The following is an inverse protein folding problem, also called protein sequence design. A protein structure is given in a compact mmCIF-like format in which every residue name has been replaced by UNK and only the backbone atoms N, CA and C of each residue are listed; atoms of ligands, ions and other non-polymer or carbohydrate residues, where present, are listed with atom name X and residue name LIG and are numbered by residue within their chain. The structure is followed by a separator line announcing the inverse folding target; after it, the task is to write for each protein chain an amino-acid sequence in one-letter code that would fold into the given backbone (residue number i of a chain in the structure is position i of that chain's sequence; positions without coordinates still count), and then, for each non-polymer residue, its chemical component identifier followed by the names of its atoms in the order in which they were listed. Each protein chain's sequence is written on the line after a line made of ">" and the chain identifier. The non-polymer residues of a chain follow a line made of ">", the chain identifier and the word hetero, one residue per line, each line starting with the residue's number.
data_IF_749175191544
#
_entry.id   IF_749175191544
#
_cell.length_a   1.000
_cell.length_b   1.000
_cell.length_c   1.000
_cell.angle_alpha   90.00
_cell.angle_beta   90.00
_cell.angle_gamma   90.00
#
_symmetry.space_group_name_H-M   'P 1'
#
loop_
_entity.id
_entity.type
_entity.pdbx_description
1 polymer ?
#
# COMPACT_ATOMS: atom_id res chain seq x y z
N UNK A 1 24.34 16.97 25.94
CA UNK A 1 23.99 15.62 25.31
C UNK A 1 23.36 16.36 23.54
N UNK A 2 24.53 16.25 23.14
CA UNK A 2 24.91 16.59 21.57
C UNK A 2 23.43 15.85 20.71
N UNK A 3 23.13 14.56 21.03
CA UNK A 3 22.12 13.52 20.08
C UNK A 3 21.08 13.93 20.97
N UNK A 4 20.17 14.17 21.82
CA UNK A 4 19.56 14.35 22.02
C UNK A 4 19.11 15.78 21.67
N UNK A 5 20.13 16.65 21.55
CA UNK A 5 19.38 17.65 20.87
C UNK A 5 18.99 17.91 19.49
N UNK A 6 20.11 16.84 19.13
CA UNK A 6 19.60 16.79 17.35
C UNK A 6 18.41 16.40 17.19
N UNK A 7 17.94 15.17 18.33
CA UNK A 7 16.32 14.61 17.39
C UNK A 7 15.49 15.43 18.07
N UNK A 8 15.65 16.26 19.38
CA UNK A 8 14.37 17.20 19.68
C UNK A 8 14.49 17.94 18.29
N UNK A 9 15.21 18.60 17.66
CA UNK A 9 15.21 19.38 17.13
C UNK A 9 14.91 18.88 14.91
N UNK A 10 15.36 17.41 14.90
CA UNK A 10 14.48 17.00 14.07
C UNK A 10 13.09 16.84 14.30
N UNK A 11 12.56 16.45 15.85
CA UNK A 11 10.98 16.03 15.80
C UNK A 11 10.36 17.33 15.81
N UNK A 12 11.05 18.84 15.82
CA UNK A 12 10.23 20.29 15.44
C UNK A 12 9.67 20.18 14.42
N UNK A 13 10.50 19.58 13.26
CA UNK A 13 10.84 19.75 11.47
C UNK A 13 10.37 18.36 10.90
N UNK A 14 10.26 17.42 11.57
CA UNK A 14 9.45 16.08 10.72
C UNK A 14 7.61 16.37 10.89
N UNK A 15 7.47 15.93 9.60
CA UNK A 15 5.60 15.48 9.03
C UNK A 15 5.28 13.83 9.90
N UNK A 16 5.07 14.81 11.27
CA UNK A 16 4.73 13.50 12.14
C UNK A 16 3.30 12.69 11.28
N UNK A 17 2.53 13.57 10.74
CA UNK A 17 1.25 12.90 10.05
C UNK A 17 1.81 11.61 8.89
N UNK A 18 2.62 12.41 8.51
CA UNK A 18 3.46 10.96 6.90
C UNK A 18 4.49 10.04 7.75
N UNK A 19 5.09 10.10 8.95
CA UNK A 19 5.64 9.32 9.87
C UNK A 19 4.94 8.29 10.30
N UNK A 20 3.99 8.74 11.36
CA UNK A 20 2.51 7.57 11.55
C UNK A 20 1.65 6.77 10.33
N UNK A 21 1.62 7.44 9.26
CA UNK A 21 1.20 6.23 7.95
C UNK A 21 2.15 5.90 7.77
N UNK A 22 3.58 5.86 7.52
CA UNK A 22 5.00 5.50 7.44
C UNK A 22 4.98 4.22 8.48
N UNK A 23 4.87 4.47 9.27
CA UNK A 23 4.65 3.25 10.42
C UNK A 23 3.59 2.14 10.00
N UNK A 24 2.39 2.88 9.61
CA UNK A 24 1.32 1.98 9.33
C UNK A 24 2.04 1.01 8.56
N UNK A 25 2.25 1.19 7.26
CA UNK A 25 2.62 0.46 6.18
C UNK A 25 4.06 -0.33 6.72
N UNK A 26 4.99 -0.10 8.12
CA UNK A 26 5.82 -0.93 8.17
C UNK A 26 5.36 -2.66 8.97
N UNK A 27 5.60 -4.12 7.89
CA UNK A 27 4.85 -4.73 8.94
C UNK A 27 4.89 -5.02 10.34
N UNK A 28 6.17 -4.36 11.19
CA UNK A 28 6.80 -4.70 12.33
C UNK A 28 5.78 -3.59 13.34
N UNK A 29 5.89 -2.76 13.00
CA UNK A 29 4.48 -1.49 13.50
C UNK A 29 3.37 -1.24 13.35
N UNK A 30 2.58 -2.25 12.31
CA UNK A 30 1.49 -2.00 11.77
C UNK A 30 0.73 -1.70 13.17
N UNK A 31 0.79 -2.69 13.81
CA UNK A 31 -0.05 -2.64 15.04
C UNK A 31 -0.43 -0.90 15.66
N UNK A 32 0.71 -0.25 15.37
CA UNK A 32 0.66 1.54 15.86
C UNK A 32 0.80 1.26 17.72
N UNK A 33 1.05 0.17 18.10
CA UNK A 33 1.69 0.34 19.53
C UNK A 33 2.09 1.12 20.12
N UNK A 34 3.38 2.24 18.95
CA UNK A 34 3.97 3.24 19.49
C UNK A 34 3.52 4.43 19.71
N UNK A 35 2.01 4.42 19.35
CA UNK A 35 1.36 5.60 18.62
C UNK A 35 -0.11 5.71 19.94
N UNK A 36 -0.71 6.57 20.68
CA UNK A 36 -1.97 6.50 21.90
C UNK A 36 -3.05 5.95 20.90
N UNK A 37 -3.49 5.39 21.06
CA UNK A 37 -4.95 4.50 20.76
C UNK A 37 -6.28 5.73 19.97
N UNK A 38 -5.82 6.38 20.57
CA UNK A 38 -6.81 7.56 19.70
C UNK A 38 -6.31 7.81 18.65
N UNK A 39 -4.93 7.70 18.02
CA UNK A 39 -4.64 8.39 17.01
C UNK A 39 -4.33 7.31 16.06
N UNK A 40 -4.68 5.84 16.21
CA UNK A 40 -4.36 4.61 15.50
C UNK A 40 -5.42 4.68 13.93
N UNK A 41 -6.44 5.08 14.38
CA UNK A 41 -7.84 4.83 13.85
C UNK A 41 -7.75 5.97 12.99
N UNK A 42 -7.59 7.73 12.94
CA UNK A 42 -7.17 8.07 12.03
C UNK A 42 -6.18 7.84 10.88
N UNK A 43 -5.09 7.45 11.42
CA UNK A 43 -4.01 6.92 10.69
C UNK A 43 -4.33 5.62 9.41
N UNK A 44 -5.38 4.68 9.79
CA UNK A 44 -5.98 3.56 8.85
C UNK A 44 -6.89 5.00 8.08
N UNK A 45 -7.56 5.59 8.40
CA UNK A 45 -8.74 6.41 7.68
C UNK A 45 -7.88 7.13 6.45
N UNK A 46 -6.80 7.77 6.71
CA UNK A 46 -5.39 8.58 5.79
C UNK A 46 -5.13 7.61 4.91
N UNK A 47 -4.82 6.65 5.40
CA UNK A 47 -4.23 4.90 4.61
C UNK A 47 -5.02 4.89 3.50
N UNK A 48 -6.82 4.26 3.68
CA UNK A 48 -7.42 4.19 2.70
C UNK A 48 -7.68 5.19 1.90
N UNK A 49 -8.03 6.60 2.09
CA UNK A 49 -8.06 7.65 1.59
C UNK A 49 -6.91 7.81 0.51
N UNK A 50 -5.68 7.28 1.13
CA UNK A 50 -4.11 7.40 -0.56
C UNK A 50 -4.79 6.19 -0.75
N UNK A 51 -4.68 5.19 -0.78
CA UNK A 51 -5.60 4.10 -1.72
C UNK A 51 -6.50 4.08 -2.50
N UNK A 52 -7.65 4.67 -2.17
CA UNK A 52 -8.74 4.80 -2.98
C UNK A 52 -8.70 5.92 -3.60
N UNK A 53 -7.87 7.04 -3.79
CA UNK A 53 -7.10 8.24 -4.35
C UNK A 53 -6.47 8.23 -5.67
N UNK A 54 -5.70 6.46 -5.64
CA UNK A 54 -5.17 6.14 -6.74
C UNK A 54 -6.36 5.13 -7.10
N UNK A 55 -6.71 6.14 -8.56
CA UNK A 55 -6.82 5.84 -9.81
C UNK A 55 -5.82 4.71 -10.26
N UNK A 56 -6.36 3.77 -10.77
CA UNK A 56 -4.76 2.95 -11.46
C UNK A 56 -4.50 3.53 -12.68
N UNK A 57 -3.64 4.69 -12.52
CA UNK A 57 -2.88 5.31 -13.90
C UNK A 57 -1.63 4.48 -14.04
N UNK A 58 -1.43 3.60 -13.52
CA UNK A 58 -0.40 2.26 -13.67
C UNK A 58 -0.49 1.58 -14.93
N UNK A 59 -0.79 2.48 -16.00
CA UNK A 59 -0.74 1.51 -17.36
C UNK A 59 0.98 0.78 -16.88
N UNK A 60 0.57 -0.09 -17.22
CA UNK A 60 2.14 -1.24 -17.22
C UNK A 60 2.98 -0.43 -17.94
N UNK A 61 3.86 -0.40 -17.15
CA UNK A 61 5.59 0.22 -17.96
C UNK A 61 5.49 -1.17 -19.01
N UNK A 62 4.64 -0.74 -20.35
CA UNK A 62 5.13 -1.58 -21.46
C UNK A 62 6.90 -1.70 -21.72
N UNK A 63 7.71 -2.64 -21.35
CA UNK A 63 8.65 -2.66 -21.68
C UNK A 63 8.58 -3.04 -23.32
N UNK A 64 9.04 -1.68 -23.90
CA UNK A 64 8.83 -1.75 -25.23
C UNK A 64 9.87 -3.00 -26.33
N UNK A 65 9.38 -3.86 -26.07
CA UNK A 65 9.97 -4.93 -26.89
C UNK A 65 8.79 -5.09 -28.18
N UNK A 66 9.79 -4.97 -29.96
CA UNK A 66 9.24 -4.59 -30.69
C UNK A 66 8.32 -5.63 -31.18
N UNK A 67 7.06 -5.83 -31.36
CA UNK A 67 6.23 -6.73 -31.87
C UNK A 67 6.53 -7.04 -33.40
N UNK A 68 6.44 -8.43 -33.49
CA UNK A 68 6.17 -8.70 -34.28
C UNK A 68 5.13 -8.84 -35.07
N UNK A 69 4.75 -9.11 -36.79
CA UNK A 69 3.52 -8.37 -36.99
C UNK A 69 2.82 -9.27 -37.42
N UNK A 70 1.19 -8.04 -37.36
CA UNK A 70 0.17 -8.52 -37.22
C UNK A 70 -0.42 -9.46 -38.52
N UNK A 71 -0.95 -10.63 -37.87
CA UNK A 71 -2.14 -11.20 -38.51
C UNK A 71 -3.53 -11.55 -38.09
N UNK A 72 -4.16 -10.97 -38.98
CA UNK A 72 -5.57 -10.54 -38.95
C UNK A 72 -6.50 -11.95 -38.55
N UNK A 73 -7.40 -11.98 -37.53
CA UNK A 73 -8.14 -13.64 -37.25
C UNK A 73 -9.51 -12.28 -37.07
N UNK A 74 -10.81 -13.08 -37.81
CA UNK A 74 -12.08 -12.14 -37.32
C UNK A 74 -13.14 -13.23 -36.33
N UNK A 75 -13.69 -12.07 -35.71
CA UNK A 75 -14.86 -12.62 -34.80
C UNK A 75 -14.65 -13.33 -34.02
N UNK A 76 -15.88 -12.76 -32.39
CA UNK A 76 -17.17 -12.85 -32.56
C UNK A 76 -17.26 -11.32 -31.52
N UNK A 77 -18.34 -10.65 -31.64
CA UNK A 77 -18.75 -9.89 -30.62
C UNK A 77 -19.95 -10.66 -29.79
N UNK A 78 -19.65 -10.51 -28.52
CA UNK A 78 -20.48 -11.55 -27.24
C UNK A 78 -20.86 -10.16 -26.36
N UNK A 79 -21.94 -9.65 -26.27
CA UNK A 79 -22.35 -8.90 -25.28
C UNK A 79 -22.74 -9.65 -24.06
N UNK A 80 -21.68 -9.03 -22.77
CA UNK A 80 -21.71 -9.50 -21.75
C UNK A 80 -21.95 -8.00 -21.12
N UNK A 81 -23.18 -8.09 -20.36
CA UNK A 81 -23.79 -6.88 -19.42
C UNK A 81 -22.88 -7.64 -17.82
N UNK A 82 -21.64 -7.56 -17.94
CA UNK A 82 -20.96 -7.89 -16.47
C UNK A 82 -21.75 -6.62 -15.64
N UNK A 83 -22.57 -6.66 -14.83
CA UNK A 83 -22.74 -6.05 -13.82
C UNK A 83 -21.62 -5.56 -13.06
N UNK A 84 -20.69 -5.33 -13.12
CA UNK A 84 -19.32 -4.89 -12.44
C UNK A 84 -19.64 -4.11 -11.16
N UNK A 85 -19.99 -5.17 -9.70
CA UNK A 85 -20.10 -3.98 -8.68
C UNK A 85 -18.75 -4.42 -8.61
N UNK A 86 -18.40 -2.71 -8.41
CA UNK A 86 -16.96 -2.48 -7.93
C UNK A 86 -16.77 -3.00 -6.83
N UNK A 87 -15.61 -3.73 -6.95
CA UNK A 87 -15.08 -4.83 -5.81
C UNK A 87 -15.01 -3.63 -4.84
N UNK A 88 -15.04 -3.26 -3.61
CA UNK A 88 -15.11 -2.29 -2.33
C UNK A 88 -13.77 -2.22 -2.26
N UNK A 89 -12.81 -1.50 -2.55
CA UNK A 89 -11.31 -2.04 -2.91
C UNK A 89 -10.97 -2.11 -0.77
N UNK A 90 -10.96 -3.11 -0.66
CA UNK A 90 -10.50 -3.63 0.89
C UNK A 90 -9.15 -3.87 1.34
N UNK A 91 -8.68 -3.74 0.32
CA UNK A 91 -6.80 -3.65 0.63
C UNK A 91 -6.41 -3.28 1.86
N UNK A 92 -6.69 -2.35 2.25
CA UNK A 92 -6.53 -1.74 3.49
C UNK A 92 -6.77 -2.51 4.57
N UNK A 93 -8.03 -3.14 4.65
CA UNK A 93 -8.38 -3.98 5.93
C UNK A 93 -7.86 -5.25 5.72
N UNK A 94 -7.78 -5.90 4.57
CA UNK A 94 -7.03 -7.09 4.14
C UNK A 94 -5.69 -7.02 5.23
N UNK A 95 -5.00 -6.12 4.47
CA UNK A 95 -3.60 -5.95 5.16
C UNK A 95 -3.38 -5.83 6.66
N UNK A 96 -4.49 -4.79 7.62
CA UNK A 96 -4.70 -4.20 8.34
C UNK A 96 -5.06 -5.61 9.55
N UNK A 97 -5.95 -6.94 9.35
CA UNK A 97 -5.87 -7.92 9.44
C UNK A 97 -5.03 -9.35 9.57
N UNK A 98 -3.87 -8.90 8.28
CA UNK A 98 -2.93 -9.71 8.37
C UNK A 98 -1.95 -9.79 9.56
N UNK A 99 -1.21 -11.01 9.91
CA UNK A 99 -0.22 -11.02 11.00
C UNK A 99 0.72 -10.06 10.84
N UNK A 100 0.85 -9.76 11.93
CA UNK A 100 2.86 -8.49 11.76
C UNK A 100 3.65 -9.41 11.91
N UNK A 101 4.97 -9.01 11.30
CA UNK A 101 6.14 -9.53 11.46
C UNK A 101 6.73 -9.18 12.58
N UNK A 102 7.57 -10.48 12.64
CA UNK A 102 8.34 -10.67 13.62
C UNK A 102 9.94 -9.31 13.60
N UNK A 103 10.35 -9.14 14.73
CA UNK A 103 11.58 -8.35 14.45
C UNK A 103 12.76 -9.33 14.02
N UNK A 104 12.65 -10.38 14.25
CA UNK A 104 13.58 -11.35 13.70
C UNK A 104 13.61 -11.65 11.89
N UNK A 105 12.18 -10.88 11.77
CA UNK A 105 12.03 -11.04 10.03
C UNK A 105 12.48 -9.88 9.49
N UNK A 106 13.03 -10.42 7.97
CA UNK A 106 13.27 -9.10 7.16
C UNK A 106 11.82 -8.61 6.43
N UNK A 107 11.77 -7.16 6.71
CA UNK A 107 10.23 -6.94 6.18
C UNK A 107 10.10 -6.56 4.85
N UNK A 108 11.38 -6.72 3.84
CA UNK A 108 11.27 -6.83 2.19
C UNK A 108 10.88 -8.25 2.05
N UNK A 109 11.27 -9.66 2.64
CA UNK A 109 11.12 -10.77 2.54
C UNK A 109 9.17 -10.85 2.98
N UNK A 110 9.14 -10.70 3.83
CA UNK A 110 7.48 -10.57 4.78
C UNK A 110 6.78 -9.96 3.49
N UNK A 111 7.19 -8.65 2.90
CA UNK A 111 6.37 -8.06 2.15
C UNK A 111 6.35 -9.33 0.50
N UNK A 112 7.20 -9.41 -0.02
CA UNK A 112 7.52 -10.77 -1.10
C UNK A 112 6.59 -11.81 -1.09
N UNK A 113 6.17 -12.66 0.11
CA UNK A 113 4.99 -13.55 0.42
C UNK A 113 3.99 -12.99 0.84
N UNK A 114 3.64 -11.67 1.04
CA UNK A 114 2.28 -11.43 1.02
C UNK A 114 1.52 -10.56 0.29
N UNK A 115 2.57 -10.08 -0.67
CA UNK A 115 2.16 -9.53 -2.37
C UNK A 115 1.69 -10.57 -3.34
N UNK A 116 1.92 -11.26 -3.20
CA UNK A 116 1.13 -12.61 -4.18
C UNK A 116 -0.03 -12.77 -4.53
N UNK A 117 -0.44 -12.01 -3.72
CA UNK A 117 -2.21 -12.41 -3.44
C UNK A 117 -3.34 -11.21 -4.25
N UNK A 118 -2.72 -10.31 -4.40
CA UNK A 118 -3.10 -8.96 -5.19
C UNK A 118 -2.89 -8.58 -6.44
#
# INVERSE_FOLDING_TARGET
>A
ATFTKDLNQRRENINLEWLKVATALDPLFKDLKCLPRAEREPVWVKLRELVKGREPTLKPLREENPEPPKKKRALLLMGSDSDEETPVDNTVERYKVEPSANLDQCPLKWWSEHTAGY
#
